data_IF_079644562396
#
_entry.id   IF_079644562396
#
_cell.length_a   1.000
_cell.length_b   1.000
_cell.length_c   1.000
_cell.angle_alpha   90.00
_cell.angle_beta   90.00
_cell.angle_gamma   90.00
#
_symmetry.space_group_name_H-M   'P 1'
#
loop_
_entity.id
_entity.type
_entity.pdbx_description
1 polymer ?
#
# COMPACT_ATOMS: atom_id res chain seq x y z
N UNK A 1 4.54 19.92 -0.47
CA UNK A 1 5.02 21.24 -0.73
C UNK A 1 3.60 21.62 -1.37
N UNK A 2 3.30 22.92 -1.45
CA UNK A 2 1.87 23.20 -2.33
C UNK A 2 2.05 23.68 -3.63
N UNK A 3 2.38 22.14 -4.58
CA UNK A 3 2.50 22.42 -5.79
C UNK A 3 1.92 20.72 -6.18
N UNK A 4 1.62 20.80 -7.95
CA UNK A 4 1.28 19.48 -8.03
C UNK A 4 2.32 18.34 -7.89
N UNK A 5 3.40 18.67 -8.31
CA UNK A 5 4.22 17.56 -7.76
C UNK A 5 4.20 17.10 -5.94
N UNK A 6 4.00 18.11 -5.42
CA UNK A 6 3.93 17.44 -3.91
C UNK A 6 2.55 16.66 -3.66
N UNK A 7 1.90 16.99 -4.68
CA UNK A 7 0.79 15.55 -4.48
C UNK A 7 0.46 14.55 -5.10
N UNK A 8 1.00 14.42 -6.39
CA UNK A 8 1.35 13.56 -7.56
C UNK A 8 2.62 13.01 -7.03
N UNK A 9 3.56 13.13 -6.23
CA UNK A 9 4.73 12.64 -5.47
C UNK A 9 4.12 11.56 -4.50
N UNK A 10 3.28 12.04 -3.59
CA UNK A 10 2.73 10.98 -2.51
C UNK A 10 1.27 10.15 -3.00
N UNK A 11 0.50 11.10 -3.96
CA UNK A 11 -0.31 10.20 -4.94
C UNK A 11 0.24 8.87 -5.62
N UNK A 12 1.33 8.75 -5.87
CA UNK A 12 2.18 7.71 -7.03
C UNK A 12 2.21 6.90 -5.78
N UNK A 13 2.63 6.87 -4.82
CA UNK A 13 3.58 5.94 -3.77
C UNK A 13 2.05 5.45 -3.23
N UNK A 14 1.47 6.20 -2.73
CA UNK A 14 -0.31 5.69 -1.98
C UNK A 14 -0.68 4.49 -3.60
N UNK A 15 -1.15 4.84 -4.59
CA UNK A 15 -1.33 4.17 -5.66
C UNK A 15 -0.26 3.13 -5.91
N UNK A 16 0.79 2.79 -5.88
CA UNK A 16 1.58 1.90 -6.42
C UNK A 16 1.65 0.97 -5.00
N UNK A 17 1.56 1.12 -3.79
CA UNK A 17 1.51 0.59 -2.58
C UNK A 17 0.23 -0.10 -2.47
N UNK A 18 -0.85 0.43 -3.19
CA UNK A 18 -2.39 -0.17 -3.01
C UNK A 18 -2.45 -1.00 -4.07
N UNK A 19 -1.70 -1.28 -5.16
CA UNK A 19 -1.81 -2.24 -6.32
C UNK A 19 -0.93 -3.37 -5.57
N UNK A 20 0.64 -3.41 -5.06
CA UNK A 20 1.34 -3.92 -4.45
C UNK A 20 0.28 -4.42 -3.49
N UNK A 21 -0.11 -4.38 -2.43
CA UNK A 21 -0.83 -4.52 -1.51
C UNK A 21 -1.92 -5.73 -2.01
N UNK A 22 -2.90 -5.07 -3.06
CA UNK A 22 -3.36 -6.10 -3.79
C UNK A 22 -3.18 -7.16 -3.96
N UNK A 23 -2.06 -7.22 -4.95
CA UNK A 23 -1.32 -8.46 -5.36
C UNK A 23 -0.67 -9.47 -4.47
N UNK A 24 -0.01 -9.02 -3.33
CA UNK A 24 0.42 -9.48 -2.07
C UNK A 24 -0.82 -10.49 -1.56
N UNK A 25 -1.74 -9.93 -1.13
CA UNK A 25 -2.87 -10.28 -0.13
C UNK A 25 -3.41 -11.29 -1.15
N UNK A 26 -4.06 -11.04 -2.28
CA UNK A 26 -3.85 -12.58 -3.70
C UNK A 26 -3.32 -13.54 -3.43
N UNK A 27 -1.96 -13.10 -3.91
CA UNK A 27 -0.83 -14.42 -3.82
C UNK A 27 -1.16 -15.01 -2.13
N UNK A 28 -0.86 -14.55 -1.12
CA UNK A 28 -0.99 -15.10 0.51
C UNK A 28 -2.60 -15.89 0.49
N UNK A 29 -3.88 -15.36 -0.35
CA UNK A 29 -4.87 -16.19 -0.09
C UNK A 29 -5.03 -16.96 -0.82
N UNK A 30 -4.35 -17.32 -2.07
CA UNK A 30 -4.17 -18.08 -2.86
C UNK A 30 -3.55 -19.34 -2.04
N UNK A 31 -2.38 -19.14 -2.01
CA UNK A 31 -1.49 -20.45 -1.01
C UNK A 31 -2.38 -20.86 0.39
N UNK A 32 -2.79 -19.82 1.05
CA UNK A 32 -3.72 -20.18 2.10
C UNK A 32 -4.83 -21.11 1.80
N UNK A 33 -5.81 -20.99 0.39
CA UNK A 33 -6.44 -21.72 0.32
C UNK A 33 -5.88 -23.19 -0.24
N UNK A 34 -5.16 -23.16 -0.81
CA UNK A 34 -4.60 -24.24 -1.61
C UNK A 34 -3.69 -25.29 -0.57
N UNK A 35 -3.57 -25.17 0.42
CA UNK A 35 -2.31 -25.83 1.62
C UNK A 35 -3.05 -27.27 1.54
N UNK A 36 -2.67 -28.27 1.67
CA UNK A 36 -3.13 -29.09 2.35
C UNK A 36 -3.19 -29.03 4.01
N UNK A 37 -4.69 -29.30 4.61
CA UNK A 37 -4.28 -29.30 6.01
C UNK A 37 -3.25 -30.24 6.86
N UNK A 38 -2.79 -29.14 7.61
CA UNK A 38 -1.27 -30.26 8.55
C UNK A 38 0.20 -29.09 8.69
N UNK A 39 -0.07 -28.16 8.07
CA UNK A 39 1.63 -27.49 8.45
C UNK A 39 1.27 -25.90 7.32
N UNK A 40 1.05 -24.71 8.00
CA UNK A 40 0.99 -23.45 7.90
C UNK A 40 2.53 -22.93 7.63
N UNK A 41 3.75 -23.75 6.71
CA UNK A 41 4.69 -22.86 7.02
C UNK A 41 4.69 -21.53 6.01
N UNK A 42 4.57 -20.02 6.48
CA UNK A 42 4.89 -19.23 5.48
C UNK A 42 6.16 -19.29 4.59
N UNK A 43 6.02 -19.46 3.50
CA UNK A 43 6.91 -19.51 2.31
C UNK A 43 8.20 -18.41 2.48
N UNK A 44 9.11 -18.79 1.89
CA UNK A 44 10.54 -17.94 2.20
C UNK A 44 9.97 -16.77 1.25
N UNK A 45 9.70 -16.76 0.06
CA UNK A 45 9.24 -15.63 -0.93
C UNK A 45 8.35 -14.97 -0.31
N UNK A 46 7.33 -15.17 0.31
CA UNK A 46 6.12 -14.24 1.37
C UNK A 46 7.17 -13.37 2.38
N UNK A 47 8.38 -14.09 3.08
CA UNK A 47 8.77 -13.44 3.91
C UNK A 47 10.21 -11.85 3.54
N UNK A 48 10.52 -12.81 2.39
CA UNK A 48 11.23 -11.67 1.49
C UNK A 48 10.04 -10.12 0.84
N UNK A 49 9.02 -10.72 0.53
CA UNK A 49 7.85 -9.65 0.48
C UNK A 49 7.91 -8.80 1.52
N UNK A 50 8.09 -9.57 3.00
CA UNK A 50 7.63 -8.14 3.82
C UNK A 50 8.59 -7.66 4.54
N UNK A 51 10.28 -8.12 4.13
CA UNK A 51 11.24 -7.39 4.43
C UNK A 51 11.63 -6.67 3.06
N UNK A 52 11.05 -6.96 1.98
CA UNK A 52 11.44 -5.72 0.98
C UNK A 52 10.34 -4.31 1.57
N UNK A 53 9.30 -4.91 1.38
CA UNK A 53 8.32 -3.69 1.65
C UNK A 53 8.20 -2.92 2.99
N UNK A 54 8.99 -3.69 4.39
CA UNK A 54 9.15 -3.01 5.32
C UNK A 54 10.29 -2.09 5.40
N UNK A 55 11.31 -2.77 4.28
CA UNK A 55 12.69 -2.26 4.40
C UNK A 55 12.75 -1.13 3.35
N UNK A 56 11.70 -1.08 2.14
CA UNK A 56 11.64 0.15 1.46
C UNK A 56 10.85 1.43 2.08
N UNK A 57 9.72 0.62 3.03
CA UNK A 57 9.16 1.90 3.52
C UNK A 57 10.01 2.41 4.69
N UNK A 58 10.98 1.89 5.62
CA UNK A 58 11.82 2.60 6.27
C UNK A 58 12.85 3.80 5.73
N UNK A 59 13.13 3.19 3.96
CA UNK A 59 14.27 3.80 3.13
C UNK A 59 13.34 5.10 3.06
N UNK A 60 12.05 4.70 2.29
CA UNK A 60 10.86 5.90 2.02
C UNK A 60 10.86 7.30 3.00
N UNK A 61 10.64 6.53 4.25
CA UNK A 61 10.81 7.54 5.44
C UNK A 61 11.75 8.58 5.85
N UNK A 62 12.61 7.65 5.49
CA UNK A 62 14.64 8.35 5.91
C UNK A 62 14.38 9.52 4.53
N UNK A 63 14.16 9.34 3.58
CA UNK A 63 14.57 10.11 2.88
C UNK A 63 13.53 11.17 2.41
N UNK A 64 12.26 11.11 2.79
CA UNK A 64 11.17 11.72 3.05
C UNK A 64 11.41 13.01 4.16
N UNK A 65 12.17 12.45 5.27
CA UNK A 65 12.41 13.12 6.47
C UNK A 65 13.87 14.13 6.22
N UNK A 66 15.12 13.50 5.11
CA UNK A 66 15.89 13.89 5.08
C UNK A 66 15.81 15.34 3.56
N UNK A 67 14.66 14.80 2.74
CA UNK A 67 13.96 16.07 1.75
C UNK A 67 13.45 16.83 2.46
N UNK A 68 12.31 16.85 3.21
CA UNK A 68 11.43 17.53 4.19
C UNK A 68 12.72 18.79 5.13
N UNK A 69 13.65 18.00 6.00
CA UNK A 69 14.64 18.80 6.50
C UNK A 69 15.71 19.76 6.07
N UNK A 70 16.28 19.23 5.19
CA UNK A 70 17.81 19.69 4.47
C UNK A 70 17.95 20.03 3.24
N UNK A 71 16.62 19.65 2.77
CA UNK A 71 16.65 20.61 1.42
C UNK A 71 17.26 22.01 1.08
N UNK A 72 17.85 22.56 0.24
CA UNK A 72 18.59 23.50 0.54
C UNK A 72 17.55 25.25 1.12
N UNK A 73 16.13 24.67 0.94
CA UNK A 73 14.54 25.72 1.63
C UNK A 73 13.96 24.70 2.49
N UNK A 74 15.07 23.74 3.23
CA UNK A 74 14.37 23.27 4.66
C UNK A 74 14.71 23.65 5.84
N UNK A 75 14.32 23.39 7.11
CA UNK A 75 13.89 23.87 8.54
C UNK A 75 15.78 23.57 8.85
N UNK A 76 16.24 22.69 8.00
CA UNK A 76 17.63 22.36 8.84
C UNK A 76 17.66 21.80 10.05
N UNK A 77 16.98 21.16 10.81
CA UNK A 77 16.31 20.69 11.93
C UNK A 77 16.12 21.93 12.95
N UNK A 78 16.20 23.45 12.53
CA UNK A 78 15.68 24.14 13.26
C UNK A 78 14.39 24.01 13.15
N UNK A 79 13.55 24.21 14.64
CA UNK A 79 12.00 24.11 14.97
C UNK A 79 11.59 25.71 15.27
N UNK A 80 12.36 26.48 16.00
CA UNK A 80 12.38 27.69 16.30
C UNK A 80 13.57 28.63 16.13
N UNK A 81 12.63 29.81 15.72
CA UNK A 81 13.52 30.79 15.56
C UNK A 81 13.47 31.83 16.75
N UNK A 82 14.39 32.71 17.36
CA UNK A 82 14.47 33.64 18.52
C UNK A 82 14.05 34.92 17.93
N UNK A 83 14.12 35.36 16.81
CA UNK A 83 13.55 36.42 15.72
C UNK A 83 12.71 36.46 15.01
N UNK A 84 11.16 36.93 15.48
CA UNK A 84 10.41 37.32 14.11
C UNK A 84 9.24 35.93 14.62
N UNK A 85 8.37 35.41 13.26
CA UNK A 85 7.64 34.12 13.72
C UNK A 85 8.76 32.82 14.15
N UNK A 86 7.56 32.64 15.65
CA UNK A 86 8.47 31.75 16.32
C UNK A 86 9.03 30.40 15.51
N UNK A 87 8.39 29.87 14.23
CA UNK A 87 8.08 28.49 14.06
C UNK A 87 9.02 28.66 12.67
N UNK A 88 9.75 28.06 12.42
CA UNK A 88 10.49 27.79 11.31
C UNK A 88 9.72 26.65 10.24
N UNK A 89 9.20 26.85 9.06
CA UNK A 89 8.81 25.96 8.35
C UNK A 89 7.83 24.71 8.87
N UNK A 90 6.92 25.25 9.90
CA UNK A 90 6.28 24.07 10.89
C UNK A 90 5.62 23.13 10.05
N UNK A 91 5.32 23.46 8.43
CA UNK A 91 4.76 21.79 7.81
C UNK A 91 5.31 21.00 7.26
N UNK A 92 6.83 21.52 6.90
CA UNK A 92 8.12 20.58 6.98
C UNK A 92 8.08 19.72 8.11
N UNK A 93 7.72 20.18 9.19
CA UNK A 93 8.05 19.30 10.46
C UNK A 93 6.63 18.51 10.88
N UNK A 94 5.63 18.80 10.07
CA UNK A 94 4.20 17.68 10.43
C UNK A 94 4.67 16.88 9.31
N UNK A 95 5.18 16.90 7.83
CA UNK A 95 5.28 15.92 6.59
C UNK A 95 6.40 14.71 7.57
N UNK A 96 7.48 15.58 8.15
CA UNK A 96 8.50 14.44 8.95
C UNK A 96 8.37 13.87 10.01
N UNK A 97 7.02 14.13 10.92
CA UNK A 97 6.40 13.75 11.79
C UNK A 97 5.57 12.64 10.74
N UNK A 98 4.77 12.97 10.12
CA UNK A 98 4.35 11.72 8.65
C UNK A 98 5.24 10.69 8.91
N UNK A 99 6.14 11.31 8.12
CA UNK A 99 7.29 10.08 7.26
C UNK A 99 8.25 9.04 8.42
N UNK A 100 8.17 9.46 9.91
CA UNK A 100 8.56 9.26 11.01
C UNK A 100 8.01 8.02 11.21
N UNK A 101 6.85 8.28 11.50
CA UNK A 101 5.47 7.05 11.73
C UNK A 101 5.40 6.08 11.01
N UNK A 102 5.43 6.57 9.65
CA UNK A 102 5.09 5.42 8.30
C UNK A 102 6.95 4.68 8.19
N UNK A 103 7.59 5.23 8.73
CA UNK A 103 9.24 4.54 9.13
C UNK A 103 9.09 3.55 10.39
N UNK A 104 8.24 4.02 11.49
CA UNK A 104 8.14 3.06 12.63
C UNK A 104 7.09 1.92 12.01
N UNK A 105 6.13 1.82 11.32
CA UNK A 105 5.57 0.81 10.34
C UNK A 105 6.28 -0.05 9.88
N UNK A 106 7.27 0.78 9.43
CA UNK A 106 8.44 -0.61 8.06
C UNK A 106 9.21 -1.20 9.26
N UNK A 107 9.54 -0.60 10.58
CA UNK A 107 10.42 -1.36 11.35
C UNK A 107 9.68 -2.39 12.05
N UNK A 108 8.73 -1.98 12.29
CA UNK A 108 7.46 -2.92 13.34
C UNK A 108 7.43 -4.46 11.67
N UNK A 109 6.86 -3.94 10.87
CA UNK A 109 6.87 -5.24 9.72
C UNK A 109 8.06 -6.11 9.61
N UNK A 110 9.12 -5.33 9.56
CA UNK A 110 10.46 -6.06 9.42
C UNK A 110 10.18 -6.75 10.73
N UNK A 111 10.68 -6.41 12.27
CA UNK A 111 10.45 -6.94 13.59
C UNK A 111 9.43 -8.13 13.46
N UNK A 112 8.44 -7.75 13.09
CA UNK A 112 7.13 -9.00 13.04
C UNK A 112 7.27 -10.28 12.35
N UNK A 113 8.40 -9.78 11.30
CA UNK A 113 8.80 -11.13 10.41
C UNK A 113 10.14 -11.65 10.51
N UNK A 114 11.30 -10.69 11.44
CA UNK A 114 12.04 -11.35 12.03
C UNK A 114 12.30 -12.03 13.25
N UNK A 115 11.31 -11.78 14.56
CA UNK A 115 11.33 -12.40 15.64
C UNK A 115 9.85 -12.66 16.13
N UNK A 116 9.98 -13.81 16.89
CA UNK A 116 8.68 -14.14 17.45
C UNK A 116 8.40 -13.77 19.00
N UNK A 117 9.08 -12.82 19.39
CA UNK A 117 9.23 -12.43 20.08
C UNK A 117 8.39 -10.63 20.13
N UNK A 118 7.92 -10.28 19.23
CA UNK A 118 7.28 -9.62 18.74
C UNK A 118 5.60 -9.61 18.45
N UNK A 119 4.92 -9.18 19.22
CA UNK A 119 3.12 -10.30 19.51
C UNK A 119 2.83 -9.94 17.85
N UNK A 120 1.52 -10.54 17.51
CA UNK A 120 1.04 -10.59 16.41
C UNK A 120 0.23 -9.33 15.78
N UNK A 121 -0.13 -8.98 14.98
CA UNK A 121 -0.67 -7.64 14.75
C UNK A 121 -0.34 -6.56 14.92
N UNK A 122 1.89 -6.51 15.36
CA UNK A 122 1.90 -5.11 15.21
C UNK A 122 2.13 -4.61 14.49
N UNK A 123 2.65 -5.29 13.03
CA UNK A 123 2.63 -4.72 12.05
C UNK A 123 1.27 -4.12 11.13
N UNK A 124 -0.12 -4.56 11.62
CA UNK A 124 -1.04 -3.72 11.36
C UNK A 124 -1.73 -2.67 12.13
N UNK A 125 -1.10 -2.94 13.53
CA UNK A 125 -1.02 -1.84 14.72
C UNK A 125 -0.92 -0.46 14.47
N UNK A 126 0.76 -0.74 13.88
CA UNK A 126 1.40 0.23 13.59
C UNK A 126 1.54 1.26 12.30
N UNK A 127 1.31 0.30 11.11
CA UNK A 127 0.35 1.04 10.17
C UNK A 127 -1.03 1.76 10.49
N UNK A 128 -1.85 1.07 10.97
CA UNK A 128 -3.09 1.63 11.65
C UNK A 128 -2.44 2.84 12.14
N UNK A 129 -1.81 2.95 12.71
CA UNK A 129 -1.57 4.08 13.98
C UNK A 129 -0.41 4.84 12.83
N UNK A 130 0.24 4.93 11.89
CA UNK A 130 0.63 5.71 10.79
C UNK A 130 -0.50 6.67 10.05
N UNK A 131 -1.67 6.38 9.16
CA UNK A 131 -2.53 6.78 8.58
C UNK A 131 -3.25 7.38 9.99
N UNK A 132 -3.29 7.06 10.91
CA UNK A 132 -4.28 7.81 12.14
C UNK A 132 -3.24 9.26 12.22
N UNK A 133 -2.10 9.15 12.03
CA UNK A 133 -0.97 10.68 12.71
C UNK A 133 -1.28 11.29 11.07
N UNK A 134 -1.10 10.82 9.99
CA UNK A 134 -1.35 11.69 8.88
C UNK A 134 -2.81 12.11 8.90
N UNK A 135 -3.64 11.36 8.75
CA UNK A 135 -4.83 11.95 8.83
C UNK A 135 -4.99 12.95 10.18
N UNK A 136 -4.97 13.11 11.50
CA UNK A 136 -4.75 14.00 12.32
C UNK A 136 -4.10 14.92 12.01
N UNK A 137 -2.78 15.13 11.56
CA UNK A 137 -1.93 16.37 10.95
C UNK A 137 -2.60 16.72 9.84
N UNK A 138 -3.15 16.22 9.06
CA UNK A 138 -3.98 16.66 7.79
C UNK A 138 -5.17 17.64 8.16
N UNK A 139 -5.55 16.92 9.05
CA UNK A 139 -6.99 17.43 9.67
C UNK A 139 -6.58 19.17 10.66
N UNK A 140 -5.69 19.21 10.93
CA UNK A 140 -5.26 20.85 11.38
C UNK A 140 -4.38 21.50 10.26
N UNK A 141 -3.75 20.72 9.42
CA UNK A 141 -3.40 21.19 8.23
C UNK A 141 -4.85 22.16 7.19
N UNK A 142 -5.76 21.76 7.35
CA UNK A 142 -6.97 22.16 6.69
C UNK A 142 -7.82 23.51 7.09
N UNK A 143 -7.55 23.72 8.29
CA UNK A 143 -7.97 24.76 8.89
C UNK A 143 -7.11 26.30 8.44
N UNK A 144 -8.59 27.06 7.95
CA UNK A 144 -8.72 28.37 7.63
C UNK A 144 -8.05 28.34 5.87
N UNK A 145 -8.22 26.91 4.95
CA UNK A 145 -8.09 27.04 3.88
C UNK A 145 -9.14 27.51 2.75
N UNK A 146 -9.09 28.06 1.27
CA UNK A 146 -10.19 28.59 1.35
C UNK A 146 -11.30 27.05 0.70
N UNK A 147 -12.68 27.60 0.78
CA UNK A 147 -13.59 26.85 0.51
C UNK A 147 -13.33 25.40 -0.02
N UNK A 148 -12.99 25.48 -1.35
CA UNK A 148 -12.93 24.27 -1.89
C UNK A 148 -11.21 23.36 -1.81
N UNK A 149 -11.04 23.99 -0.90
CA UNK A 149 -9.16 23.82 -1.13
C UNK A 149 -9.45 22.96 0.79
N UNK A 150 -9.99 23.51 1.24
CA UNK A 150 -10.28 22.56 2.70
C UNK A 150 -11.03 21.60 2.51
N UNK A 151 -12.12 21.10 1.60
CA UNK A 151 -13.39 20.60 1.19
C UNK A 151 -12.52 18.79 0.40
N UNK A 152 -11.86 19.76 -0.26
CA UNK A 152 -11.31 18.60 -1.46
C UNK A 152 -9.85 17.87 -0.56
N UNK A 153 -9.26 18.21 0.36
CA UNK A 153 -8.50 17.80 1.37
C UNK A 153 -9.17 17.10 2.63
N UNK A 154 -10.44 17.85 2.83
CA UNK A 154 -11.48 16.55 3.78
C UNK A 154 -11.58 15.59 3.35
N UNK A 155 -11.96 15.42 2.00
CA UNK A 155 -12.80 13.96 1.08
C UNK A 155 -11.29 12.86 1.32
N UNK A 156 -10.22 13.51 1.33
CA UNK A 156 -8.81 12.59 1.68
C UNK A 156 -8.61 12.14 2.95
N UNK A 157 -8.98 13.16 4.11
CA UNK A 157 -8.91 12.64 5.42
C UNK A 157 -9.97 11.29 5.43
N UNK A 158 -11.19 11.45 4.57
CA UNK A 158 -12.14 10.03 4.76
C UNK A 158 -11.21 9.16 4.80
N UNK A 159 -10.69 9.07 3.62
CA UNK A 159 -10.14 7.85 2.86
C UNK A 159 -9.18 7.39 3.75
N UNK A 160 -7.95 8.04 4.40
CA UNK A 160 -6.98 8.04 5.23
C UNK A 160 -7.49 7.08 6.87
N UNK A 161 -8.63 7.92 7.05
CA UNK A 161 -9.04 7.54 8.40
C UNK A 161 -9.43 6.41 8.07
N UNK A 162 -10.40 5.79 7.11
CA UNK A 162 -11.17 4.77 6.64
C UNK A 162 -10.09 3.67 6.60
N UNK A 163 -8.69 4.17 5.82
CA UNK A 163 -7.49 3.22 5.83
C UNK A 163 -7.13 3.08 7.26
N UNK A 164 -6.90 3.76 8.00
CA UNK A 164 -6.69 3.36 9.48
C UNK A 164 -7.32 2.65 10.24
N UNK A 165 -8.48 2.92 9.98
CA UNK A 165 -9.56 1.88 10.78
C UNK A 165 -9.65 0.67 10.31
N UNK A 166 -9.77 0.49 8.65
CA UNK A 166 -9.65 -1.04 8.14
C UNK A 166 -8.10 -1.44 8.63
N UNK A 167 -6.55 -1.04 8.54
CA UNK A 167 -5.91 -1.47 9.02
C UNK A 167 -6.08 -2.06 10.87
N UNK A 168 -7.01 -0.93 11.62
CA UNK A 168 -7.01 -1.56 13.20
C UNK A 168 -7.83 -2.91 13.08
N UNK A 169 -8.78 -2.96 12.11
CA UNK A 169 -9.70 -4.54 12.33
C UNK A 169 -9.36 -5.64 11.95
N UNK A 170 -7.81 -5.50 11.18
CA UNK A 170 -7.07 -6.50 10.64
C UNK A 170 -6.06 -6.99 12.00
N UNK A 171 -5.98 -5.70 12.91
CA UNK A 171 -5.04 -6.49 13.76
C UNK A 171 -5.92 -7.60 14.82
N UNK A 172 -6.95 -7.74 15.10
CA UNK A 172 -8.20 -8.67 15.49
C UNK A 172 -8.73 -9.60 14.64
N UNK A 173 -9.24 -9.10 12.96
CA UNK A 173 -9.68 -9.95 12.29
C UNK A 173 -8.54 -10.36 11.25
N UNK A 174 -7.69 -11.16 11.39
CA UNK A 174 -6.50 -11.16 10.67
C UNK A 174 -6.82 -12.43 9.39
N UNK A 175 -6.14 -12.15 8.63
CA UNK A 175 -5.88 -12.81 7.68
C UNK A 175 -7.28 -12.95 6.70
N UNK A 176 -8.18 -12.18 7.15
CA UNK A 176 -9.25 -11.75 6.38
C UNK A 176 -8.89 -11.34 4.62
N UNK A 177 -9.37 -11.99 3.74
CA UNK A 177 -9.41 -11.47 2.37
C UNK A 177 -9.94 -9.94 2.16
N UNK A 178 -11.10 -9.88 2.83
CA UNK A 178 -12.27 -8.55 2.47
C UNK A 178 -11.64 -7.28 3.03
N UNK A 179 -10.51 -7.60 4.48
CA UNK A 179 -10.34 -6.80 4.73
C UNK A 179 -8.88 -6.32 4.00
N UNK A 180 -8.41 -7.22 4.15
CA UNK A 180 -6.67 -6.87 3.35
C UNK A 180 -7.34 -6.53 1.70
N UNK A 181 -8.39 -6.69 0.68
CA UNK A 181 -8.86 -5.69 -0.21
C UNK A 181 -9.66 -4.19 0.22
N UNK A 182 -9.80 -4.31 1.05
CA UNK A 182 -10.35 -3.15 1.55
C UNK A 182 -9.33 -1.95 1.32
N UNK A 183 -8.06 -2.84 2.48
CA UNK A 183 -6.85 -1.75 2.76
C UNK A 183 -6.20 -1.37 1.35
N UNK A 184 -6.41 -2.24 0.29
CA UNK A 184 -5.29 -2.05 -0.74
C UNK A 184 -6.04 -0.80 -1.50
N UNK A 185 -7.54 -1.13 -1.29
CA UNK A 185 -8.39 -0.27 -1.88
C UNK A 185 -8.20 1.23 -1.88
N UNK A 186 -8.13 1.31 -0.66
CA UNK A 186 -8.38 2.31 0.29
C UNK A 186 -6.84 2.99 -0.17
N UNK A 187 -6.11 2.40 0.18
CA UNK A 187 -4.37 2.75 -0.58
C UNK A 187 -4.69 3.56 -2.39
N UNK A 188 -5.44 2.70 -2.63
CA UNK A 188 -5.79 3.38 -4.39
C UNK A 188 -6.54 4.54 -4.33
N UNK A 189 -7.33 4.64 -3.73
CA UNK A 189 -8.56 5.79 -3.65
C UNK A 189 -7.69 7.12 -2.64
N UNK A 190 -7.06 6.79 -2.01
CA UNK A 190 -5.68 7.75 -1.08
C UNK A 190 -4.93 8.89 -2.13
N UNK A 191 -4.18 7.40 -2.69
CA UNK A 191 -3.07 7.65 -4.02
C UNK A 191 -3.69 8.20 -5.20
N UNK A 192 -5.05 8.14 -5.74
CA UNK A 192 -5.57 8.93 -6.65
C UNK A 192 -5.94 10.14 -6.60
N UNK A 193 -6.70 10.21 -5.32
CA UNK A 193 -7.07 11.44 -4.98
C UNK A 193 -6.08 12.60 -4.34
N UNK A 194 -4.86 12.44 -4.49
CA UNK A 194 -3.69 13.21 -4.22
C UNK A 194 -3.33 13.65 -5.79
N UNK A 195 -3.80 12.90 -6.87
CA UNK A 195 -3.77 13.34 -7.99
C UNK A 195 -4.86 14.24 -8.43
N UNK A 196 -6.08 13.95 -7.68
CA UNK A 196 -7.01 14.82 -7.95
C UNK A 196 -6.63 16.33 -7.50
N UNK A 197 -6.61 16.19 -6.16
CA UNK A 197 -6.35 17.32 -5.60
C UNK A 197 -5.02 18.67 -6.17
N UNK A 198 -3.74 17.67 -6.80
CA UNK A 198 -3.16 17.97 -7.35
C UNK A 198 -3.87 19.35 -8.61
N UNK A 199 -4.83 18.22 -9.55
CA UNK A 199 -5.32 18.55 -10.74
C UNK A 199 -5.98 20.31 -10.40
N UNK A 200 -6.73 19.81 -9.39
CA UNK A 200 -7.93 21.06 -9.32
C UNK A 200 -7.51 22.18 -8.78
N UNK A 201 -5.99 22.15 -7.49
CA UNK A 201 -5.40 23.42 -6.81
C UNK A 201 -4.18 23.58 -7.39
N UNK A 202 -3.69 22.80 -8.62
CA UNK A 202 -2.49 23.23 -9.13
C UNK A 202 -2.43 22.64 -10.24
N UNK A 203 -3.50 23.21 -11.16
CA UNK A 203 -4.02 22.11 -13.05
C UNK A 203 -2.48 22.64 -13.64
N UNK A 204 -2.30 21.79 -13.83
CA UNK A 204 -0.71 21.51 -15.08
C UNK A 204 -0.88 22.84 -16.41
N UNK A 205 -2.34 22.68 -16.84
CA UNK A 205 -2.71 23.33 -18.13
C UNK A 205 -4.19 23.62 -18.10
N UNK A 206 -4.37 24.93 -18.26
CA UNK A 206 -5.87 25.33 -18.22
C UNK A 206 -6.47 26.64 -16.95
N UNK A 207 -7.34 26.35 -17.40
CA UNK A 207 -8.09 27.87 -16.56
C UNK A 207 -8.13 27.23 -14.66
N UNK A 208 -7.89 28.16 -13.70
CA UNK A 208 -7.92 27.71 -12.42
C UNK A 208 -9.05 27.92 -12.11
N UNK A 209 -9.52 26.83 -11.13
CA UNK A 209 -10.52 26.46 -10.14
C UNK A 209 -10.68 27.92 -9.38
N UNK A 210 -12.45 28.42 -9.24
CA UNK A 210 -12.56 29.15 -8.36
C UNK A 210 -13.24 28.56 -7.32
N UNK A 211 -12.41 28.40 -6.27
CA UNK A 211 -12.09 28.16 -4.41
C UNK A 211 -13.38 28.57 -3.81
N UNK A 212 -14.15 29.65 -4.45
CA UNK A 212 -15.55 30.01 -3.60
C UNK A 212 -16.78 29.40 -4.04
N UNK A 213 -16.69 29.22 -5.79
CA UNK A 213 -17.54 28.48 -6.06
C UNK A 213 -18.20 27.33 -5.37
N UNK A 214 -19.35 27.48 -5.13
CA UNK A 214 -20.05 25.66 -4.70
C UNK A 214 -20.58 24.94 -5.51
N UNK A 215 -20.61 25.02 -6.77
CA UNK A 215 -20.51 24.39 -7.88
C UNK A 215 -19.31 23.09 -8.17
N UNK A 216 -17.74 23.51 -7.50
CA UNK A 216 -17.00 22.60 -8.07
C UNK A 216 -17.08 22.11 -6.55
N UNK A 217 -17.36 22.44 -5.46
CA UNK A 217 -17.65 21.66 -4.23
C UNK A 217 -18.38 20.30 -4.71
N UNK A 218 -19.76 20.62 -4.94
CA UNK A 218 -20.55 19.96 -5.40
C UNK A 218 -19.77 18.63 -6.21
N UNK A 219 -19.57 19.32 -7.52
CA UNK A 219 -18.54 18.39 -8.49
C UNK A 219 -17.52 17.61 -8.14
N UNK A 220 -16.18 18.16 -7.22
CA UNK A 220 -15.61 17.12 -6.11
C UNK A 220 -16.18 16.19 -5.32
N UNK A 221 -16.96 17.06 -5.22
CA UNK A 221 -17.95 15.27 -4.23
C UNK A 221 -18.32 14.21 -5.13
N UNK A 222 -18.55 14.45 -6.56
CA UNK A 222 -19.22 13.19 -7.20
C UNK A 222 -18.01 12.86 -7.95
N UNK A 223 -16.98 13.55 -7.82
CA UNK A 223 -15.66 12.75 -8.35
C UNK A 223 -15.16 12.13 -7.37
N UNK A 224 -15.31 12.27 -6.18
CA UNK A 224 -15.00 10.86 -5.07
C UNK A 224 -15.39 10.15 -4.62
N UNK A 225 -17.18 10.17 -5.25
CA UNK A 225 -17.42 8.78 -5.46
C UNK A 225 -17.54 7.77 -6.71
N UNK A 226 -16.95 8.83 -8.11
CA UNK A 226 -16.26 7.69 -8.80
C UNK A 226 -15.07 7.41 -8.45
N UNK A 227 -14.43 7.83 -7.66
CA UNK A 227 -12.82 7.73 -7.68
C UNK A 227 -12.85 6.33 -6.65
N UNK A 228 -14.24 6.06 -5.68
CA UNK A 228 -14.31 5.18 -4.84
C UNK A 228 -14.65 3.46 -5.99
N UNK A 229 -15.43 3.94 -6.92
CA UNK A 229 -16.12 2.80 -7.45
C UNK A 229 -14.69 3.03 -8.42
N UNK A 230 -13.48 3.32 -9.49
CA UNK A 230 -12.76 3.22 -10.12
C UNK A 230 -11.76 2.53 -8.77
N UNK A 231 -11.43 2.43 -7.52
CA UNK A 231 -10.92 1.63 -6.56
C UNK A 231 -11.04 0.49 -6.94
N UNK A 232 -12.45 0.27 -6.31
CA UNK A 232 -13.18 -1.10 -6.29
C UNK A 232 -13.23 -1.85 -8.04
N UNK A 233 -13.21 -1.28 -8.98
CA UNK A 233 -12.83 -2.11 -9.93
C UNK A 233 -11.13 -2.01 -10.35
N UNK A 234 -10.54 -1.50 -10.12
CA UNK A 234 -9.16 -1.41 -9.83
C UNK A 234 -8.75 -3.05 -9.01
N UNK A 235 -9.11 -2.85 -8.10
CA UNK A 235 -9.05 -3.79 -7.28
C UNK A 235 -9.61 -5.33 -7.95
N UNK A 236 -10.34 -5.32 -7.86
CA UNK A 236 -11.38 -6.58 -8.42
C UNK A 236 -10.63 -6.84 -9.65
N UNK A 237 -10.21 -6.21 -10.49
CA UNK A 237 -9.58 -6.79 -11.90
C UNK A 237 -8.03 -7.24 -11.41
N UNK A 238 -7.52 -6.09 -10.64
CA UNK A 238 -6.07 -6.94 -9.99
C UNK A 238 -6.21 -8.23 -9.61
N UNK A 239 -7.17 -8.33 -8.65
CA UNK A 239 -7.70 -9.75 -7.89
C UNK A 239 -8.05 -11.04 -8.67
N UNK A 240 -8.81 -10.51 -9.94
CA UNK A 240 -9.23 -11.98 -10.98
C UNK A 240 -7.98 -12.06 -11.68
N UNK A 241 -7.23 -10.66 -11.91
CA UNK A 241 -5.82 -11.10 -13.23
C UNK A 241 -4.98 -11.98 -12.35
N UNK A 242 -4.56 -11.80 -11.06
CA UNK A 242 -3.56 -12.45 -10.16
C UNK A 242 -3.90 -13.95 -9.83
N UNK A 243 -5.15 -13.76 -9.72
CA UNK A 243 -5.97 -15.08 -9.35
C UNK A 243 -6.00 -16.42 -10.16
N UNK A 244 -6.28 -15.48 -11.65
CA UNK A 244 -6.30 -16.11 -12.72
C UNK A 244 -5.03 -17.09 -13.51
N UNK A 245 -4.18 -15.74 -13.37
CA UNK A 245 -2.18 -15.95 -13.64
C UNK A 245 -2.28 -17.21 -12.96
N UNK A 246 -2.12 -16.96 -11.74
CA UNK A 246 -1.88 -17.77 -10.25
C UNK A 246 -1.98 -19.69 -10.65
N UNK A 247 -3.12 -19.81 -11.19
CA UNK A 247 -4.39 -20.81 -11.00
C UNK A 247 -3.38 -21.17 -12.52
N UNK A 248 -3.89 -20.33 -13.83
CA UNK A 248 -2.87 -20.89 -14.87
C UNK A 248 -1.42 -21.89 -14.78
N UNK A 249 -0.81 -20.95 -14.32
CA UNK A 249 0.70 -21.36 -13.54
C UNK A 249 0.64 -22.56 -12.96
N UNK A 250 -0.10 -22.43 -11.55
CA UNK A 250 -0.21 -23.77 -11.06
C UNK A 250 -0.75 -24.64 -11.70
N UNK A 251 -1.51 -24.99 -12.87
CA UNK A 251 -1.97 -26.16 -13.55
C UNK A 251 -1.19 -26.47 -14.28
N UNK A 252 -0.89 -25.73 -15.04
CA UNK A 252 0.42 -26.08 -16.23
C UNK A 252 1.69 -27.03 -15.44
N UNK A 253 2.21 -26.57 -13.89
CA UNK A 253 3.14 -27.15 -13.17
C UNK A 253 2.23 -28.23 -12.96
N UNK A 254 1.53 -28.71 -12.79
CA UNK A 254 0.67 -30.07 -12.10
C UNK A 254 0.70 -30.85 -13.33
N UNK A 255 0.61 -30.10 -14.77
CA UNK A 255 0.64 -30.96 -15.88
C UNK A 255 2.06 -31.31 -16.29
N UNK A 256 2.91 -30.70 -16.17
CA UNK A 256 4.14 -30.87 -16.39
C UNK A 256 5.05 -32.42 -15.28
N UNK A 257 4.44 -31.88 -14.09
CA UNK A 257 5.08 -32.96 -13.22
C UNK A 257 4.26 -34.58 -13.61
N UNK A 258 2.96 -34.29 -13.71
CA UNK A 258 2.16 -35.58 -14.01
C UNK A 258 2.95 -36.24 -15.39
N UNK A 259 3.20 -35.49 -16.58
CA UNK A 259 3.81 -35.58 -17.40
C UNK A 259 5.31 -36.43 -17.28
N UNK A 260 5.83 -35.92 -16.59
CA UNK A 260 7.53 -36.27 -16.01
C UNK A 260 7.25 -37.72 -15.79
N UNK A 261 6.48 -38.07 -14.67
CA UNK A 261 6.43 -39.30 -13.77
C UNK A 261 5.56 -40.08 -14.74
N UNK A 262 5.01 -39.82 -15.14
CA UNK A 262 4.20 -41.11 -16.71
C UNK A 262 5.45 -41.46 -17.36
N UNK A 263 6.42 -40.45 -17.75
CA UNK A 263 7.31 -40.41 -18.71
C UNK A 263 8.68 -41.47 -17.83
N UNK A 264 8.77 -40.97 -16.53
CA UNK A 264 9.52 -42.06 -16.23
C UNK A 264 9.13 -43.26 -15.40
N UNK A 265 7.80 -43.46 -15.18
CA UNK A 265 7.14 -44.59 -15.12
C UNK A 265 7.51 -45.60 -16.19
N UNK A 266 7.07 -45.22 -17.79
CA UNK A 266 7.42 -45.91 -18.89
C UNK A 266 8.91 -46.09 -18.97
N UNK A 267 9.67 -45.03 -19.13
CA UNK A 267 11.03 -45.86 -18.61
C UNK A 267 11.51 -46.98 -17.97
N UNK A 268 11.30 -46.74 -16.94
CA UNK A 268 11.54 -47.76 -15.84
C UNK A 268 10.51 -49.48 -16.20
N UNK A 269 9.41 -49.23 -16.82
CA UNK A 269 8.69 -50.43 -17.57
C UNK A 269 9.23 -51.02 -18.37
N UNK A 270 10.00 -50.01 -19.39
CA UNK A 270 10.75 -50.78 -20.76
C UNK A 270 11.83 -51.40 -20.39
N UNK A 271 12.60 -50.68 -18.80
CA UNK A 271 13.83 -51.44 -18.84
C UNK A 271 13.46 -52.44 -18.06
N UNK A 272 12.67 -52.79 -17.38
CA UNK A 272 12.91 -54.05 -16.62
C UNK A 272 12.04 -54.72 -17.66
N UNK A 273 11.36 -55.03 -18.68
CA UNK A 273 10.80 -55.40 -19.94
C UNK A 273 12.37 -56.14 -20.87
N UNK A 274 13.39 -55.34 -20.75
CA UNK A 274 14.70 -55.52 -21.60
C UNK A 274 15.54 -56.09 -20.88
N UNK A 275 15.49 -56.16 -19.21
CA UNK A 275 16.28 -57.02 -18.51
C UNK A 275 15.76 -58.26 -18.27
N UNK A 276 14.63 -58.41 -18.53
CA UNK A 276 13.86 -59.73 -18.16
C UNK A 276 14.11 -60.92 -20.17
N UNK A 277 14.25 -59.56 -21.15
CA UNK A 277 15.31 -60.23 -22.47
C UNK A 277 16.92 -60.86 -22.49
N UNK A 278 17.21 -60.14 -21.84
CA UNK A 278 18.87 -60.60 -21.75
C UNK A 278 19.49 -62.22 -20.81
N UNK A 279 18.29 -62.55 -19.94
CA UNK A 279 18.80 -63.79 -19.12
C UNK A 279 17.97 -64.76 -19.87
N UNK A 280 17.98 -64.99 -21.23
CA UNK A 280 18.07 -66.11 -21.65
C UNK A 280 19.42 -66.86 -22.39
#
# INVERSE_FOLDING_TARGET
MANFGGHAIPGSFFLLLGFWLTVKYVLQHYWRTNQPKGRQITPPFFKKMEYFEGGFQIFAAFVGIMVEQFVVDGPHAHLFNKDGNPWVKLMNWQHSTMYLFFGIAGIALVASNVSKLVPAGVDRLTISLALFVEGFLFYFHVHNRPHLDAHIHSLLLAAVFCGSASAMLEVFIRDNIILEMLRGGLFILQGSWFYQIGFVLYPPSGKQWDLEEHSNVMFVTMCFCWHIAVALLLVTCTFSLVWFTVKRFSARGRDIEIGMRNTSSKSNSQKALLEESDEE
#
